data_IF_110732584529
#
_entry.id   IF_110732584529
#
_cell.length_a   1.000
_cell.length_b   1.000
_cell.length_c   1.000
_cell.angle_alpha   90.00
_cell.angle_beta   90.00
_cell.angle_gamma   90.00
#
_symmetry.space_group_name_H-M   'P 1'
#
loop_
_entity.id
_entity.type
_entity.pdbx_description
1 polymer ?
#
# COMPACT_ATOMS: atom_id res chain seq x y z
N UNK A 1 -33.35 59.97 -34.76
CA UNK A 1 -32.16 59.70 -34.14
C UNK A 1 -32.05 58.69 -33.45
N UNK A 2 -31.17 57.80 -33.63
CA UNK A 2 -30.95 56.13 -32.98
C UNK A 2 -30.85 56.11 -31.50
N UNK A 3 -31.60 55.34 -30.68
CA UNK A 3 -31.90 55.53 -29.50
C UNK A 3 -30.83 53.89 -29.37
N UNK A 4 -29.12 54.39 -28.65
CA UNK A 4 -28.80 53.10 -28.49
C UNK A 4 -28.68 52.00 -27.15
N UNK A 5 -29.15 50.85 -27.14
CA UNK A 5 -29.58 50.28 -26.14
C UNK A 5 -27.63 49.47 -25.89
N UNK A 6 -27.24 49.86 -24.68
CA UNK A 6 -26.18 49.51 -24.53
C UNK A 6 -26.65 48.31 -23.24
N UNK A 7 -26.79 46.60 -23.80
CA UNK A 7 -26.89 45.75 -22.97
C UNK A 7 -25.29 45.37 -22.30
N UNK A 8 -25.24 45.34 -21.16
CA UNK A 8 -23.65 45.45 -20.55
C UNK A 8 -24.26 43.64 -19.63
N UNK A 9 -23.46 42.66 -20.41
CA UNK A 9 -23.57 41.11 -19.96
C UNK A 9 -22.31 40.69 -19.22
N UNK A 10 -22.39 41.44 -17.98
CA UNK A 10 -21.89 40.46 -16.97
C UNK A 10 -21.45 39.09 -16.87
N UNK A 11 -20.73 38.68 -17.47
CA UNK A 11 -20.04 37.42 -17.72
C UNK A 11 -19.27 37.21 -16.48
N UNK A 12 -20.32 36.22 -15.19
CA UNK A 12 -19.26 35.84 -14.22
C UNK A 12 -18.61 34.48 -14.79
N UNK A 13 -17.31 34.69 -14.94
CA UNK A 13 -16.56 33.98 -14.97
C UNK A 13 -16.29 33.11 -13.69
N UNK A 14 -17.50 31.93 -13.04
CA UNK A 14 -17.13 31.55 -12.14
C UNK A 14 -15.38 30.78 -12.13
N UNK A 15 -14.38 30.88 -11.75
CA UNK A 15 -13.39 30.34 -11.24
C UNK A 15 -13.45 28.63 -11.00
N UNK A 16 -13.94 27.98 -11.88
CA UNK A 16 -13.98 26.24 -11.68
C UNK A 16 -12.03 26.03 -11.11
N UNK A 17 -11.74 26.03 -10.11
CA UNK A 17 -10.48 25.29 -9.62
C UNK A 17 -10.53 23.99 -10.52
N UNK A 18 -9.57 23.30 -11.09
CA UNK A 18 -9.60 22.23 -11.90
C UNK A 18 -9.49 21.37 -10.37
N UNK A 19 -10.40 20.44 -10.35
CA UNK A 19 -10.27 19.17 -9.48
C UNK A 19 -9.14 18.49 -9.91
N UNK A 20 -8.47 17.54 -9.79
CA UNK A 20 -8.27 16.30 -10.20
C UNK A 20 -9.08 15.38 -10.25
N UNK A 21 -9.64 13.94 -11.10
CA UNK A 21 -10.38 13.39 -11.45
C UNK A 21 -10.24 12.36 -9.84
N UNK A 22 -11.21 12.22 -9.55
CA UNK A 22 -11.73 10.74 -8.71
C UNK A 22 -11.33 9.86 -9.65
N UNK A 23 -10.54 8.65 -9.26
CA UNK A 23 -10.45 7.55 -9.98
C UNK A 23 -10.23 6.22 -8.99
N UNK A 24 -11.31 5.43 -9.19
CA UNK A 24 -11.35 4.09 -8.06
C UNK A 24 -9.88 3.22 -8.19
N UNK A 25 -9.85 3.11 -7.12
CA UNK A 25 -8.71 1.67 -7.02
C UNK A 25 -8.79 0.70 -7.77
N UNK A 26 -10.38 0.78 -8.31
CA UNK A 26 -10.23 -0.61 -9.65
C UNK A 26 -9.60 0.08 -10.32
N UNK A 27 -9.82 0.79 -11.43
CA UNK A 27 -8.91 1.93 -12.44
C UNK A 27 -7.77 1.95 -12.28
N UNK A 28 -7.11 2.10 -10.71
CA UNK A 28 -5.67 2.31 -11.18
C UNK A 28 -5.05 1.06 -10.97
N UNK A 29 -5.48 0.20 -10.81
CA UNK A 29 -4.92 -1.31 -10.55
C UNK A 29 -5.17 -1.93 -11.56
N UNK A 30 -6.30 -2.09 -12.18
CA UNK A 30 -6.26 -2.87 -13.63
C UNK A 30 -5.66 -3.20 -14.41
N UNK A 31 -4.91 -4.29 -14.92
CA UNK A 31 -4.52 -4.09 -16.05
C UNK A 31 -5.04 -5.92 -16.80
N UNK A 32 -5.49 -5.58 -18.19
CA UNK A 32 -5.83 -7.25 -18.60
C UNK A 32 -4.98 -8.33 -19.11
N UNK A 33 -5.35 -9.24 -19.14
CA UNK A 33 -4.78 -10.30 -19.27
C UNK A 33 -3.48 -10.22 -20.08
N UNK A 34 -4.17 -9.61 -21.30
CA UNK A 34 -2.80 -9.44 -22.10
C UNK A 34 -1.71 -9.10 -22.16
N UNK A 35 -2.09 -7.81 -21.10
CA UNK A 35 -0.62 -7.11 -20.48
C UNK A 35 -0.25 -8.01 -19.69
N UNK A 36 -0.98 -8.44 -18.68
CA UNK A 36 -0.62 -9.45 -17.53
C UNK A 36 0.30 -10.70 -17.82
N UNK A 37 0.54 -11.37 -19.17
CA UNK A 37 0.62 -12.38 -20.15
C UNK A 37 2.20 -12.04 -20.48
N UNK A 38 2.41 -10.65 -20.65
CA UNK A 38 3.78 -9.93 -21.24
C UNK A 38 3.95 -9.63 -20.33
N UNK A 39 3.95 -9.79 -18.71
CA UNK A 39 4.65 -9.09 -17.74
C UNK A 39 4.31 -7.48 -17.63
N UNK A 40 3.63 -6.81 -18.18
CA UNK A 40 2.85 -5.16 -18.26
C UNK A 40 1.91 -5.30 -17.16
N UNK A 41 2.51 -4.77 -16.07
CA UNK A 41 1.15 -4.78 -14.78
C UNK A 41 1.47 -3.33 -14.62
N UNK A 42 1.62 -2.36 -15.31
CA UNK A 42 2.03 -0.92 -15.06
C UNK A 42 0.88 -0.07 -15.17
N UNK A 43 0.28 0.34 -13.73
CA UNK A 43 -0.93 1.10 -13.44
C UNK A 43 -1.20 1.91 -15.13
N UNK A 44 -2.09 2.41 -15.80
CA UNK A 44 -2.40 3.40 -16.74
C UNK A 44 -2.36 4.70 -16.55
N UNK A 45 -2.23 4.98 -15.23
CA UNK A 45 -2.20 6.46 -14.50
C UNK A 45 -1.18 6.12 -13.85
N UNK A 46 0.04 5.68 -14.15
CA UNK A 46 1.19 6.34 -14.00
C UNK A 46 2.05 7.65 -14.58
N UNK A 47 2.06 8.46 -13.46
CA UNK A 47 2.65 9.68 -13.36
C UNK A 47 0.91 10.95 -13.40
N UNK A 48 0.11 10.27 -13.65
CA UNK A 48 -1.13 11.07 -13.43
C UNK A 48 -1.04 11.46 -11.76
N UNK A 49 -2.09 12.52 -11.71
CA UNK A 49 -2.27 13.46 -10.66
C UNK A 49 -3.77 13.04 -10.63
N UNK A 50 -4.39 12.45 -9.50
CA UNK A 50 -5.54 11.90 -9.08
C UNK A 50 -6.29 12.01 -7.90
N UNK A 51 -7.50 12.19 -7.67
CA UNK A 51 -7.76 11.94 -6.09
C UNK A 51 -8.56 10.44 -5.96
N UNK A 52 -8.47 9.73 -4.73
CA UNK A 52 -8.56 8.56 -4.69
C UNK A 52 -9.55 8.27 -2.96
N UNK A 53 -10.49 7.66 -3.38
CA UNK A 53 -11.18 7.16 -1.82
C UNK A 53 -10.81 5.17 -1.55
N UNK A 54 -10.83 5.51 -0.60
CA UNK A 54 -10.90 4.36 0.79
C UNK A 54 -10.86 4.04 1.64
N UNK A 55 -11.29 2.85 2.01
CA UNK A 55 -11.02 2.69 4.12
C UNK A 55 -9.40 1.95 4.07
N UNK A 56 -9.31 2.94 5.08
CA UNK A 56 -7.41 2.77 6.03
C UNK A 56 -7.93 1.48 6.64
N UNK A 57 -7.17 0.34 5.85
CA UNK A 57 -6.81 -0.81 6.33
C UNK A 57 -4.92 -1.15 7.41
N UNK A 58 -4.42 -0.60 7.41
CA UNK A 58 -3.25 -0.35 7.86
C UNK A 58 -2.49 0.68 8.55
N UNK A 59 -2.18 0.28 9.98
CA UNK A 59 -1.74 1.96 11.00
C UNK A 59 -0.56 2.04 10.22
N UNK A 60 -0.70 3.34 9.59
CA UNK A 60 0.81 3.87 9.27
C UNK A 60 1.82 4.48 10.01
N UNK A 61 1.53 4.25 11.49
CA UNK A 61 2.26 4.13 12.91
C UNK A 61 3.15 3.20 13.07
N UNK A 62 2.75 2.84 12.17
CA UNK A 62 3.69 0.87 12.35
C UNK A 62 4.27 0.12 10.90
N UNK A 63 4.46 1.24 10.14
CA UNK A 63 4.64 0.95 8.70
C UNK A 63 6.35 1.07 9.13
N UNK A 64 7.13 0.30 8.40
CA UNK A 64 8.71 -0.22 8.62
C UNK A 64 9.29 -0.30 6.89
N UNK A 65 8.94 0.13 6.14
CA UNK A 65 9.76 0.22 5.04
C UNK A 65 10.81 1.33 4.31
N UNK A 66 10.45 1.86 5.57
CA UNK A 66 11.50 3.27 5.11
C UNK A 66 12.99 3.01 5.51
N UNK A 67 13.99 2.97 4.83
CA UNK A 67 15.30 2.98 5.41
C UNK A 67 15.88 4.18 5.92
N UNK A 68 15.35 5.42 5.89
CA UNK A 68 15.85 6.49 6.16
C UNK A 68 15.03 7.52 6.78
N UNK A 69 13.63 6.70 6.91
CA UNK A 69 12.75 8.11 7.77
C UNK A 69 11.90 8.58 6.80
N UNK A 70 12.29 8.68 5.21
CA UNK A 70 12.15 9.68 4.80
C UNK A 70 10.58 9.59 3.98
N UNK A 71 9.67 8.26 4.16
CA UNK A 71 8.76 8.06 3.93
C UNK A 71 8.07 7.48 5.37
N UNK A 72 6.69 7.45 5.11
CA UNK A 72 5.54 6.81 5.64
C UNK A 72 3.78 6.26 4.98
N UNK A 73 3.74 4.99 5.52
CA UNK A 73 2.58 4.26 4.29
C UNK A 73 1.58 3.56 4.97
N UNK A 74 0.57 3.33 4.22
CA UNK A 74 -0.59 2.79 4.51
C UNK A 74 -1.35 1.75 3.25
N UNK A 75 -2.13 1.19 3.53
CA UNK A 75 -3.17 0.44 2.42
C UNK A 75 -4.28 0.95 2.51
N UNK A 76 -5.23 1.32 1.41
CA UNK A 76 -6.58 1.56 1.59
C UNK A 76 -6.88 0.01 0.79
N UNK A 77 -8.06 0.26 0.92
CA UNK A 77 -8.99 -1.04 -0.15
C UNK A 77 -10.72 -0.36 0.14
N UNK A 78 -11.03 -0.88 -1.20
CA UNK A 78 -11.60 0.25 -2.10
C UNK A 78 -13.09 0.03 -0.72
N UNK A 79 -14.48 0.82 -1.19
CA UNK A 79 -15.30 1.18 -0.27
C UNK A 79 -16.38 -0.20 -0.55
N UNK A 80 -16.52 0.25 -1.92
CA UNK A 80 -17.86 -1.38 -2.41
C UNK A 80 -17.55 -2.51 -2.95
N UNK A 81 -16.45 -2.46 -3.28
CA UNK A 81 -15.64 -3.88 -3.71
C UNK A 81 -14.74 -4.40 -2.65
N UNK A 82 -14.65 -6.11 -2.97
CA UNK A 82 -13.46 -6.41 -2.35
C UNK A 82 -13.06 -7.29 -3.41
N UNK A 83 -11.70 -7.89 -2.82
CA UNK A 83 -10.81 -8.47 -3.54
C UNK A 83 -10.21 -8.09 -4.97
N UNK A 84 -10.79 -8.46 -5.96
CA UNK A 84 -9.50 -8.44 -7.13
C UNK A 84 -9.65 -6.53 -7.72
N UNK A 85 -8.02 -6.11 -7.71
CA UNK A 85 -7.71 -4.73 -7.99
C UNK A 85 -8.51 -3.91 -7.03
N UNK A 86 -8.62 -4.13 -5.72
CA UNK A 86 -9.15 -2.74 -4.64
C UNK A 86 -8.11 -2.69 -3.60
N UNK A 87 -7.48 -3.17 -3.81
CA UNK A 87 -6.16 -2.83 -2.84
C UNK A 87 -5.30 -1.49 -3.37
N UNK A 88 -4.82 -0.92 -2.98
CA UNK A 88 -3.69 0.63 -3.37
C UNK A 88 -2.27 0.75 -2.20
N UNK A 89 -1.56 1.01 -1.97
CA UNK A 89 -0.70 1.36 -1.09
C UNK A 89 -0.42 2.96 -1.11
N UNK A 90 -0.28 3.66 -0.36
CA UNK A 90 -0.56 4.95 -0.01
C UNK A 90 0.78 5.31 1.12
N UNK A 91 1.22 6.92 0.34
CA UNK A 91 2.15 7.26 0.99
C UNK A 91 2.37 8.63 1.12
N UNK A 92 3.43 8.85 1.90
CA UNK A 92 3.59 10.34 1.75
C UNK A 92 5.30 10.49 1.77
N UNK A 93 5.84 10.98 0.90
CA UNK A 93 7.43 11.59 0.62
C UNK A 93 7.65 12.79 -0.36
N UNK A 94 8.18 13.21 1.00
CA UNK A 94 8.93 14.86 0.17
C UNK A 94 9.30 14.71 -1.32
N UNK A 95 10.73 14.04 -1.50
CA UNK A 95 11.21 13.25 -2.24
C UNK A 95 10.32 13.26 -3.72
N UNK A 96 9.48 12.36 -3.68
CA UNK A 96 8.53 11.47 -4.33
C UNK A 96 7.44 12.41 -5.01
N UNK A 97 7.20 13.15 -4.10
CA UNK A 97 6.21 14.42 -4.32
C UNK A 97 6.20 15.21 -4.55
N UNK A 98 7.70 15.72 -4.66
CA UNK A 98 8.03 17.02 -5.25
C UNK A 98 7.82 17.76 -4.17
N UNK A 99 7.90 17.45 -2.78
CA UNK A 99 7.59 18.48 -1.63
C UNK A 99 8.84 18.80 -1.18
N UNK A 100 8.90 20.59 -0.65
CA UNK A 100 10.04 21.11 -1.00
C UNK A 100 10.39 21.20 0.90
N UNK A 101 9.69 20.93 1.82
CA UNK A 101 9.55 20.68 2.90
C UNK A 101 10.17 19.35 4.12
N UNK A 102 9.83 19.25 5.11
CA UNK A 102 10.43 17.97 5.73
C UNK A 102 9.24 16.75 5.94
N UNK A 103 9.25 15.84 6.10
CA UNK A 103 8.14 14.45 5.76
C UNK A 103 7.25 15.07 6.96
N UNK A 104 7.21 15.55 8.31
CA UNK A 104 6.66 16.17 9.45
C UNK A 104 5.52 17.01 8.95
N UNK A 105 6.07 18.18 8.25
CA UNK A 105 5.35 19.41 7.10
C UNK A 105 4.78 18.93 6.14
N UNK A 106 4.73 17.93 5.53
CA UNK A 106 4.30 16.99 4.81
C UNK A 106 3.40 16.76 5.40
N UNK A 107 3.20 15.62 6.02
CA UNK A 107 2.40 14.97 7.11
C UNK A 107 1.52 15.57 7.49
N UNK A 108 1.37 17.38 8.33
CA UNK A 108 0.45 18.30 8.18
C UNK A 108 -0.17 18.99 7.41
N UNK A 109 0.76 19.05 6.03
CA UNK A 109 -0.13 19.41 5.05
C UNK A 109 -1.43 18.50 4.51
N UNK A 110 -1.03 17.20 4.48
CA UNK A 110 -1.67 15.89 3.92
C UNK A 110 -2.99 15.71 4.84
N UNK A 111 -2.12 15.93 6.34
CA UNK A 111 -3.13 15.46 7.44
C UNK A 111 -3.31 13.77 7.56
N UNK A 112 -1.98 13.44 6.96
CA UNK A 112 -1.69 11.88 6.85
C UNK A 112 -1.94 10.90 8.39
N UNK A 113 -1.40 11.31 9.12
CA UNK A 113 -1.93 10.35 10.42
C UNK A 113 -2.89 10.81 10.91
N UNK A 114 -3.73 11.90 11.04
CA UNK A 114 -4.71 12.49 11.62
C UNK A 114 -5.99 11.23 10.80
N UNK A 115 -5.95 11.38 9.89
CA UNK A 115 -6.97 11.07 8.63
C UNK A 115 -6.75 9.69 8.52
N UNK A 116 -5.25 8.98 8.34
CA UNK A 116 -5.28 7.58 7.64
C UNK A 116 -5.04 6.74 9.00
N UNK A 117 -6.73 6.48 9.96
CA UNK A 117 -6.99 5.75 11.07
C UNK A 117 -7.49 4.88 10.79
N UNK A 118 -7.10 3.18 10.93
CA UNK A 118 -7.74 2.17 10.14
C UNK A 118 -9.04 2.53 10.83
N UNK A 119 -9.85 1.92 9.54
CA UNK A 119 -11.44 2.22 9.26
C UNK A 119 -12.02 3.40 9.14
N UNK A 120 -11.23 4.62 8.69
CA UNK A 120 -11.27 5.76 8.26
C UNK A 120 -11.77 5.50 6.90
N UNK A 121 -12.70 5.94 6.15
CA UNK A 121 -12.71 6.50 4.80
C UNK A 121 -12.20 7.88 4.48
N UNK A 122 -11.25 7.60 3.77
CA UNK A 122 -10.69 8.97 3.26
C UNK A 122 -10.69 9.55 2.01
N UNK A 123 -10.29 10.60 1.46
CA UNK A 123 -10.50 10.94 -0.07
C UNK A 123 -8.90 11.69 0.32
N UNK A 124 -8.31 11.36 -0.58
CA UNK A 124 -6.90 11.82 -0.46
C UNK A 124 -6.48 11.97 -2.60
N UNK A 125 -5.38 13.46 -2.59
CA UNK A 125 -5.03 13.34 -3.83
C UNK A 125 -3.46 13.48 -3.84
N UNK A 126 -3.26 12.25 -5.16
CA UNK A 126 -1.40 12.28 -4.70
C UNK A 126 -1.29 11.92 -6.52
N UNK A 127 0.39 11.31 -6.69
CA UNK A 127 0.75 10.82 -8.06
C UNK A 127 0.75 9.49 -7.61
N UNK A 128 0.37 8.61 -8.93
CA UNK A 128 0.29 7.47 -8.86
C UNK A 128 2.01 7.43 -9.72
N UNK A 129 2.31 6.31 -8.95
CA UNK A 129 3.82 5.40 -9.55
C UNK A 129 3.46 3.99 -8.67
N UNK A 130 4.89 3.55 -9.56
CA UNK A 130 5.52 2.53 -9.37
C UNK A 130 7.02 2.38 -8.27
N UNK A 131 7.01 1.70 -7.41
CA UNK A 131 7.93 1.53 -6.49
C UNK A 131 8.40 -0.29 -5.95
N UNK A 132 9.24 -0.49 -6.91
CA UNK A 132 9.45 -2.20 -6.84
C UNK A 132 8.32 -2.91 -7.19
N UNK A 133 7.94 -2.41 -8.43
CA UNK A 133 7.20 -3.39 -9.38
C UNK A 133 5.50 -3.13 -8.42
N UNK A 134 5.49 -2.67 -7.18
CA UNK A 134 3.97 -2.26 -6.50
C UNK A 134 3.87 -1.04 -7.03
N UNK A 135 2.57 -0.98 -7.35
CA UNK A 135 1.53 0.12 -7.53
C UNK A 135 1.62 1.03 -6.26
N UNK A 136 1.61 2.13 -6.43
CA UNK A 136 1.69 3.33 -4.98
C UNK A 136 0.80 4.41 -5.69
N UNK A 137 -0.06 5.44 -4.54
CA UNK A 137 -0.06 6.84 -5.03
C UNK A 137 0.83 7.68 -3.64
N UNK A 138 1.86 8.72 -4.16
CA UNK A 138 2.35 9.51 -3.12
C UNK A 138 1.27 10.53 -3.09
N UNK A 139 1.21 11.25 -1.44
CA UNK A 139 0.09 12.26 -1.38
C UNK A 139 1.14 13.27 -1.99
N UNK A 140 0.51 14.22 -2.70
CA UNK A 140 0.97 15.62 -2.92
C UNK A 140 0.91 16.77 -1.70
N UNK A 141 0.99 17.78 -1.65
CA UNK A 141 0.47 19.10 -1.04
C UNK A 141 -0.72 19.65 -0.68
N UNK A 142 -1.84 18.27 -0.32
CA UNK A 142 -3.59 19.04 -0.44
C UNK A 142 -3.77 18.30 0.82
N UNK A 143 -4.96 18.57 1.71
CA UNK A 143 -4.84 17.97 3.03
C UNK A 143 -6.37 16.73 2.74
N UNK A 144 -5.67 15.95 3.02
CA UNK A 144 -7.04 14.54 2.70
C UNK A 144 -7.96 14.88 3.53
N UNK A 145 -9.07 14.29 3.56
CA UNK A 145 -10.42 14.28 4.29
C UNK A 145 -11.32 13.16 4.53
N UNK A 146 -11.18 12.72 5.88
CA UNK A 146 -12.47 12.11 6.31
C UNK A 146 -13.74 12.51 5.89
N UNK A 147 -14.24 11.22 4.75
CA UNK A 147 -15.59 10.99 4.28
C UNK A 147 -16.94 9.70 4.60
N UNK A 148 -16.23 8.74 5.38
CA UNK A 148 -17.04 8.33 6.59
C UNK A 148 -16.04 7.56 7.27
N UNK A 149 -16.52 6.34 7.37
CA UNK A 149 -16.19 5.15 8.47
C UNK A 149 -16.56 3.95 8.09
N UNK A 150 -15.74 3.09 8.17
CA UNK A 150 -15.98 1.67 7.92
C UNK A 150 -15.79 0.49 8.87
N UNK A 151 -15.89 -0.86 8.72
CA UNK A 151 -15.17 -2.02 9.49
C UNK A 151 -14.20 -2.00 8.16
N UNK A 152 -12.66 -2.83 8.60
CA UNK A 152 -11.68 -3.51 7.69
C UNK A 152 -12.40 -4.22 7.16
N UNK A 153 -12.70 -4.54 5.66
CA UNK A 153 -13.06 -5.92 5.29
C UNK A 153 -12.65 -7.13 5.71
N UNK A 154 -13.83 -8.15 5.64
CA UNK A 154 -12.72 -9.55 5.77
C UNK A 154 -11.69 -9.93 4.95
N UNK A 155 -10.79 -10.91 5.12
CA UNK A 155 -9.73 -11.22 4.50
C UNK A 155 -10.20 -12.26 2.88
N UNK A 156 -9.74 -11.91 2.04
CA UNK A 156 -9.63 -12.88 1.19
C UNK A 156 -9.06 -14.05 1.21
N UNK A 157 -9.86 -14.78 1.19
CA UNK A 157 -9.00 -16.84 1.31
C UNK A 157 -8.80 -17.55 -0.14
N UNK A 158 -7.30 -17.35 -0.13
CA UNK A 158 -6.71 -17.38 -1.32
C UNK A 158 -5.66 -18.67 -0.64
N UNK A 159 -5.27 -19.33 -1.95
CA UNK A 159 -4.20 -20.16 -1.87
C UNK A 159 -3.04 -19.24 -2.64
N UNK A 160 -1.50 -20.16 -2.00
CA UNK A 160 -0.33 -19.75 -2.48
C UNK A 160 -0.06 -19.74 -3.77
N UNK A 161 -0.90 -20.77 -4.31
CA UNK A 161 -0.73 -20.94 -5.77
C UNK A 161 -1.48 -19.99 -7.03
N UNK A 162 -1.77 -18.87 -6.07
CA UNK A 162 -2.86 -17.67 -7.00
C UNK A 162 -1.38 -16.87 -7.47
N UNK A 163 -0.47 -16.90 -6.17
CA UNK A 163 0.91 -15.84 -6.55
C UNK A 163 2.22 -16.51 -7.36
N UNK A 164 2.24 -17.76 -6.70
CA UNK A 164 3.75 -18.31 -6.92
C UNK A 164 3.07 -19.77 -6.98
N UNK A 165 3.91 -20.94 -7.83
CA UNK A 165 3.95 -21.95 -8.06
C UNK A 165 5.10 -22.92 -7.73
N UNK A 166 5.04 -23.92 -7.15
CA UNK A 166 6.41 -24.42 -7.21
C UNK A 166 6.68 -25.31 -8.45
N UNK A 167 8.13 -25.15 -8.82
CA UNK A 167 8.59 -25.50 -10.22
C UNK A 167 9.09 -27.61 -9.98
N UNK A 168 8.68 -27.81 -8.89
CA UNK A 168 8.81 -29.16 -8.37
C UNK A 168 10.55 -29.68 -8.39
N UNK A 169 11.40 -29.06 -8.06
CA UNK A 169 12.72 -28.52 -8.08
C UNK A 169 13.11 -27.90 -7.18
N UNK A 170 12.51 -27.38 -6.18
CA UNK A 170 12.65 -26.33 -5.37
C UNK A 170 12.39 -24.90 -5.49
N UNK A 171 12.41 -24.22 -6.70
CA UNK A 171 12.35 -23.26 -6.96
C UNK A 171 10.61 -22.36 -6.98
N UNK A 172 10.31 -21.24 -7.23
CA UNK A 172 8.99 -20.83 -7.93
C UNK A 172 8.82 -20.36 -9.07
N UNK A 173 7.83 -20.36 -9.52
CA UNK A 173 7.54 -19.68 -10.70
C UNK A 173 6.45 -18.49 -10.21
N UNK A 174 6.42 -17.38 -10.61
CA UNK A 174 5.56 -16.29 -10.23
C UNK A 174 4.49 -16.54 -10.86
N UNK A 175 2.87 -16.17 -10.81
CA UNK A 175 1.83 -16.27 -11.01
C UNK A 175 1.27 -14.94 -11.67
N UNK A 176 1.67 -14.08 -12.45
CA UNK A 176 1.20 -12.37 -12.66
C UNK A 176 0.27 -12.34 -13.05
N UNK A 177 -0.77 -13.30 -13.83
CA UNK A 177 -1.95 -13.51 -14.33
C UNK A 177 -2.99 -13.37 -13.40
N UNK A 178 -2.31 -14.48 -12.20
CA UNK A 178 -3.53 -14.63 -11.26
C UNK A 178 -3.45 -13.31 -9.78
N UNK A 179 -2.07 -13.62 -9.50
CA UNK A 179 -1.69 -12.63 -8.51
C UNK A 179 -1.98 -11.16 -8.61
N UNK A 180 -1.63 -10.51 -9.14
CA UNK A 180 -1.67 -8.95 -9.77
C UNK A 180 -2.87 -8.77 -9.52
N UNK A 181 -3.95 -9.12 -9.47
CA UNK A 181 -4.95 -8.65 -8.98
C UNK A 181 -5.48 -8.39 -7.51
N UNK A 182 -4.70 -9.12 -7.02
CA UNK A 182 -4.82 -9.12 -5.52
C UNK A 182 -3.90 -8.00 -5.01
N UNK A 183 -2.72 -7.51 -5.40
CA UNK A 183 -1.64 -6.58 -5.02
C UNK A 183 -2.77 -5.61 -3.96
N UNK A 184 -2.12 -5.03 -3.28
CA UNK A 184 -2.35 -4.49 -2.23
C UNK A 184 -4.13 -4.52 -0.93
N UNK A 185 -4.33 -6.08 -1.68
CA UNK A 185 -5.78 -6.57 -1.08
C UNK A 185 -5.15 -7.37 0.57
N UNK A 186 -6.18 -6.83 1.19
CA UNK A 186 -6.01 -7.90 2.50
C UNK A 186 -6.62 -9.35 1.94
N UNK A 187 -5.12 -10.67 2.68
CA UNK A 187 -5.50 -11.83 1.98
C UNK A 187 -5.30 -12.77 3.31
N UNK A 188 -5.86 -14.02 3.32
CA UNK A 188 -5.79 -15.35 4.24
C UNK A 188 -5.27 -16.48 3.77
N UNK A 189 -4.14 -16.76 4.00
CA UNK A 189 -3.69 -18.18 3.44
C UNK A 189 -4.33 -19.73 4.94
N UNK A 190 -4.71 -20.49 4.38
CA UNK A 190 -4.87 -21.18 5.89
C UNK A 190 -4.08 -22.45 5.45
N UNK A 191 -3.68 -23.22 6.75
CA UNK A 191 -2.89 -24.61 6.56
C UNK A 191 -1.35 -24.31 6.48
N UNK A 192 -0.78 -23.60 6.20
CA UNK A 192 0.74 -23.32 5.65
C UNK A 192 1.62 -23.44 6.71
N UNK A 193 3.01 -23.80 6.59
CA UNK A 193 4.03 -24.03 7.09
C UNK A 193 4.78 -22.93 7.19
N UNK A 194 5.78 -22.55 8.03
CA UNK A 194 7.08 -21.57 8.10
C UNK A 194 8.37 -22.34 7.24
N UNK A 195 8.63 -21.86 6.60
CA UNK A 195 9.76 -22.36 5.51
C UNK A 195 11.03 -21.42 5.33
N UNK A 196 12.24 -21.62 5.38
CA UNK A 196 13.26 -21.17 4.78
C UNK A 196 13.72 -19.76 5.62
N UNK A 197 13.39 -19.80 7.08
CA UNK A 197 13.74 -19.08 7.93
C UNK A 197 15.48 -18.37 7.76
N UNK A 198 15.94 -17.41 7.42
CA UNK A 198 17.46 -17.03 7.45
C UNK A 198 17.06 -15.44 7.62
N UNK A 199 18.79 -15.30 8.51
CA UNK A 199 18.82 -14.08 8.88
C UNK A 199 19.20 -12.91 7.37
N UNK A 200 18.52 -11.37 7.42
CA UNK A 200 18.36 -10.53 6.49
C UNK A 200 19.08 -9.19 7.08
N UNK A 201 21.24 -9.34 6.72
CA UNK A 201 21.15 -8.28 7.83
C UNK A 201 21.78 -8.76 9.39
N UNK A 202 21.68 -7.99 9.79
CA UNK A 202 22.03 -7.95 11.42
C UNK A 202 20.50 -8.19 12.52
N UNK A 203 19.85 -7.45 11.55
CA UNK A 203 18.22 -7.01 12.02
C UNK A 203 17.35 -7.18 11.50
N UNK A 204 17.06 -8.19 10.87
CA UNK A 204 15.73 -8.85 9.75
C UNK A 204 16.04 -9.77 9.06
N UNK A 205 14.52 -10.44 9.41
CA UNK A 205 14.43 -12.12 8.55
C UNK A 205 13.66 -11.96 7.27
N UNK A 206 14.38 -12.76 6.42
CA UNK A 206 13.82 -13.71 5.37
C UNK A 206 12.89 -14.74 5.77
N UNK A 207 12.09 -15.01 5.61
CA UNK A 207 11.47 -16.39 6.05
C UNK A 207 9.91 -16.66 5.04
N UNK A 208 9.36 -17.81 5.30
CA UNK A 208 8.41 -17.89 3.88
C UNK A 208 7.24 -19.15 4.40
N UNK A 209 6.09 -18.58 4.28
CA UNK A 209 4.86 -19.61 4.19
C UNK A 209 5.21 -20.48 2.99
N UNK A 210 4.78 -21.92 3.32
CA UNK A 210 4.51 -23.13 2.40
C UNK A 210 2.93 -23.84 2.79
N UNK A 211 2.44 -24.07 1.28
CA UNK A 211 1.59 -24.77 1.62
C UNK A 211 1.63 -26.33 1.34
N UNK A 212 0.81 -27.28 1.20
CA UNK A 212 1.17 -28.73 1.14
C UNK A 212 1.07 -29.32 -0.33
N UNK A 213 0.80 -28.62 -1.24
CA UNK A 213 1.77 -28.96 -2.60
C UNK A 213 3.17 -27.97 -2.56
N UNK A 214 3.92 -27.11 -1.93
CA UNK A 214 4.62 -26.84 -2.07
C UNK A 214 5.27 -24.88 -2.43
N UNK A 215 4.38 -24.57 -2.76
CA UNK A 215 4.35 -23.50 -3.13
C UNK A 215 4.47 -22.82 -1.83
N UNK A 216 4.86 -21.35 -2.21
CA UNK A 216 5.70 -20.50 -1.54
C UNK A 216 5.48 -19.48 -1.61
N UNK A 217 5.15 -18.46 -0.11
CA UNK A 217 5.13 -17.12 -0.30
C UNK A 217 6.01 -16.32 0.59
N UNK A 218 6.88 -15.48 0.28
CA UNK A 218 7.72 -14.56 1.08
C UNK A 218 6.40 -13.77 2.24
N UNK A 219 6.98 -13.73 3.61
CA UNK A 219 6.33 -13.06 4.76
C UNK A 219 8.08 -11.55 4.42
N UNK A 220 7.37 -10.54 3.59
CA UNK A 220 7.64 -8.85 3.78
C UNK A 220 7.64 -8.08 5.41
N UNK A 221 8.72 -7.84 5.86
CA UNK A 221 8.93 -6.61 7.11
C UNK A 221 8.42 -5.36 6.56
N UNK A 222 6.95 -5.48 6.39
CA UNK A 222 6.56 -4.08 6.21
C UNK A 222 6.29 -3.35 7.39
N UNK A 223 5.73 -4.29 8.15
CA UNK A 223 5.44 -3.47 9.58
C UNK A 223 6.26 -3.93 10.62
N UNK A 224 6.42 -2.53 11.45
CA UNK A 224 7.78 -3.12 12.68
C UNK A 224 7.10 -3.84 13.12
N UNK A 225 6.37 -4.36 13.30
CA UNK A 225 6.11 -5.91 14.48
C UNK A 225 6.86 -6.80 14.09
N UNK A 226 7.21 -6.98 12.77
CA UNK A 226 8.04 -7.87 12.07
C UNK A 226 9.53 -7.91 11.99
N UNK A 227 10.46 -7.13 12.90
CA UNK A 227 11.91 -6.19 12.67
C UNK A 227 12.24 -6.18 13.26
N UNK A 228 13.51 -6.05 13.75
CA UNK A 228 14.25 -5.71 14.90
C UNK A 228 15.37 -4.62 14.37
N UNK A 229 15.83 -3.97 13.99
CA UNK A 229 15.87 -2.93 13.81
C UNK A 229 15.15 -1.57 14.23
N UNK A 230 16.03 -0.80 15.10
CA UNK A 230 15.21 0.06 15.70
C UNK A 230 15.38 1.26 14.76
N UNK A 231 14.72 0.98 13.29
CA UNK A 231 14.83 1.97 12.38
C UNK A 231 14.14 3.00 12.36
N UNK A 232 14.57 4.32 11.62
CA UNK A 232 13.74 5.51 11.90
C UNK A 232 12.72 5.68 10.96
N UNK A 233 12.03 4.74 11.00
CA UNK A 233 9.88 4.93 10.75
C UNK A 233 9.75 4.63 12.17
N UNK A 234 9.91 5.04 13.60
CA UNK A 234 9.49 5.32 14.94
C UNK A 234 8.34 6.80 14.95
N UNK A 235 9.00 7.19 13.64
CA UNK A 235 8.02 9.22 13.48
C UNK A 235 6.78 9.27 14.07
N UNK A 236 6.01 8.35 14.03
CA UNK A 236 4.57 8.68 14.10
C UNK A 236 4.31 8.84 15.57
N UNK A 237 5.35 7.88 16.40
CA UNK A 237 5.46 8.56 18.43
C UNK A 237 5.56 9.64 18.76
N UNK A 238 6.83 10.31 17.67
CA UNK A 238 7.05 11.51 18.31
C UNK A 238 5.77 12.40 17.84
N UNK A 239 5.26 12.78 16.68
CA UNK A 239 4.39 13.05 15.92
C UNK A 239 3.03 13.29 16.88
N UNK A 240 2.41 11.94 16.91
CA UNK A 240 0.82 11.77 17.74
C UNK A 240 1.27 12.19 18.90
N UNK A 241 2.09 13.36 19.67
CA UNK A 241 2.20 13.78 20.89
C UNK A 241 3.44 12.53 21.47
N UNK A 242 3.48 10.97 21.58
CA UNK A 242 4.17 10.38 22.18
C UNK A 242 5.56 10.67 22.88
N UNK A 243 6.64 10.05 23.36
CA UNK A 243 8.16 10.36 23.57
C UNK A 243 8.56 9.60 22.70
N UNK A 244 9.56 10.47 21.96
CA UNK A 244 10.60 9.81 21.62
C UNK A 244 11.02 8.35 21.80
N UNK A 245 11.05 7.49 21.06
CA UNK A 245 11.57 6.29 21.11
C UNK A 245 10.30 5.32 21.34
N UNK A 246 9.44 5.36 21.60
CA UNK A 246 8.13 4.62 21.39
C UNK A 246 7.59 4.10 19.80
N UNK A 247 7.93 2.78 19.69
CA UNK A 247 7.59 2.44 18.47
C UNK A 247 6.67 1.28 18.74
N UNK A 248 5.98 0.68 17.58
CA UNK A 248 5.58 -0.67 17.37
C UNK A 248 6.22 -1.61 17.18
N UNK A 249 7.68 -1.05 16.99
CA UNK A 249 8.91 -2.17 16.61
C UNK A 249 9.20 -2.72 17.65
N UNK A 250 9.22 -4.10 18.14
CA UNK A 250 9.28 -4.63 19.35
C UNK A 250 11.02 -4.98 19.57
N UNK A 251 11.62 -5.04 20.36
CA UNK A 251 12.81 -4.86 21.03
C UNK A 251 13.64 -6.14 20.64
N UNK A 252 12.93 -7.08 19.92
CA UNK A 252 13.03 -8.13 19.34
C UNK A 252 12.01 -9.23 19.06
N UNK A 253 11.94 -9.26 17.07
CA UNK A 253 11.50 -10.18 16.61
C UNK A 253 12.15 -11.42 15.87
N UNK A 254 11.08 -12.78 15.84
CA UNK A 254 12.28 -13.92 15.77
C UNK A 254 10.65 -14.63 15.47
N UNK A 255 11.04 -14.87 13.82
CA UNK A 255 10.38 -15.66 13.24
C UNK A 255 9.56 -16.72 14.05
N UNK A 256 8.61 -17.41 13.83
CA UNK A 256 8.39 -19.20 13.38
C UNK A 256 9.57 -20.19 12.87
N UNK A 257 9.88 -20.87 13.99
CA UNK A 257 10.71 -21.86 13.71
C UNK A 257 10.34 -22.77 12.46
N UNK A 258 11.16 -23.06 11.30
CA UNK A 258 10.63 -23.76 10.18
C UNK A 258 9.96 -25.16 10.53
N UNK A 259 8.93 -25.56 10.30
CA UNK A 259 8.25 -26.11 9.94
C UNK A 259 6.64 -26.16 11.51
N UNK A 260 7.11 -25.21 11.81
CA UNK A 260 6.00 -24.43 12.29
C UNK A 260 4.27 -24.85 11.23
N UNK A 261 3.28 -25.35 12.35
CA UNK A 261 2.16 -25.24 11.22
C UNK A 261 0.97 -23.75 11.91
N UNK A 262 0.66 -23.02 10.92
CA UNK A 262 -0.17 -21.81 11.07
C UNK A 262 -1.79 -22.51 10.41
N UNK A 263 -2.21 -22.35 11.60
CA UNK A 263 -3.31 -22.42 10.82
C UNK A 263 -4.67 -21.50 10.14
N UNK A 264 -4.00 -20.27 10.34
CA UNK A 264 -3.89 -19.27 8.94
C UNK A 264 -2.75 -17.99 9.40
N UNK A 265 -2.56 -17.62 8.19
CA UNK A 265 -2.06 -16.26 8.34
C UNK A 265 -2.49 -15.17 7.47
N UNK A 266 -2.52 -13.82 7.91
CA UNK A 266 -3.24 -12.71 7.50
C UNK A 266 -2.40 -11.67 6.58
N UNK A 267 -2.21 -10.80 5.90
CA UNK A 267 -1.98 -9.79 5.44
C UNK A 267 -2.17 -9.08 3.93
N UNK A 268 -1.33 -7.64 3.59
CA UNK A 268 -1.34 -7.02 2.54
C UNK A 268 -0.60 -7.92 1.37
N UNK A 269 -1.42 -8.10 0.43
CA UNK A 269 -0.28 -8.76 -0.87
C UNK A 269 0.24 -7.51 -1.49
N UNK A 270 2.30 -7.23 -1.46
CA UNK A 270 2.98 -6.57 -2.09
C UNK A 270 3.74 -7.23 -3.23
N UNK A 271 3.77 -6.76 -4.37
CA UNK A 271 4.91 -7.39 -5.26
C UNK A 271 6.01 -6.04 -4.41
N UNK A 272 7.09 -7.56 -4.69
CA UNK A 272 8.43 -7.56 -4.24
C UNK A 272 9.76 -7.41 -4.85
N UNK A 273 10.59 -6.36 -4.88
CA UNK A 273 11.90 -6.41 -5.17
C UNK A 273 12.74 -7.49 -6.24
N UNK A 274 12.83 -7.32 -7.09
CA UNK A 274 13.11 -8.00 -8.44
C UNK A 274 12.50 -8.86 -9.53
N UNK A 275 11.49 -8.57 -9.93
CA UNK A 275 10.56 -8.86 -10.45
C UNK A 275 9.96 -10.29 -10.84
N UNK A 276 10.25 -10.72 -9.27
CA UNK A 276 9.95 -12.35 -9.45
C UNK A 276 9.36 -12.82 -8.59
N UNK A 277 8.70 -12.11 -7.75
CA UNK A 277 7.87 -12.41 -6.49
C UNK A 277 6.59 -11.58 -5.49
N UNK A 278 5.61 -12.12 -5.56
CA UNK A 278 4.23 -11.27 -4.73
C UNK A 278 4.88 -11.78 -3.41
N UNK A 279 4.57 -11.03 -1.78
CA UNK A 279 4.57 -11.63 -0.89
C UNK A 279 3.63 -10.72 0.08
N UNK A 280 3.64 -11.49 1.54
CA UNK A 280 2.56 -11.29 2.20
C UNK A 280 3.42 -10.25 3.39
N UNK A 281 2.56 -9.22 3.44
CA UNK A 281 3.03 -7.73 4.72
C UNK A 281 1.71 -7.97 5.61
N UNK A 282 2.32 -8.37 6.64
CA UNK A 282 1.29 -9.22 7.99
C UNK A 282 1.14 -8.25 8.65
#
# INVERSE_FOLDING_TARGET
>A
MKQLLIIVLISCFTATYAQWPTVSIHDLQFRDEASLVAEDDLSLYDGDTVMVQGIVIFDPCTYALSTSGSRIGTFLVDETETGEWTGLHVLIDPGASGYGGTLEELNDATLFIDNFQVGNVVDCAGIIGTFDENTQIVLIDEPSSIIGFSSVPDPEVLGIDVFSTSDGGGGQIQETVTGEAYEGVYVQFNNVFVVDVAPFGDFRWTWYLQDADGNKIQIRDASGFYRNDTNTDDECSIWSGGAAGETATPDEFTPPTTGTYLEYVRGVIMEAYGGTAYSLAP
#
